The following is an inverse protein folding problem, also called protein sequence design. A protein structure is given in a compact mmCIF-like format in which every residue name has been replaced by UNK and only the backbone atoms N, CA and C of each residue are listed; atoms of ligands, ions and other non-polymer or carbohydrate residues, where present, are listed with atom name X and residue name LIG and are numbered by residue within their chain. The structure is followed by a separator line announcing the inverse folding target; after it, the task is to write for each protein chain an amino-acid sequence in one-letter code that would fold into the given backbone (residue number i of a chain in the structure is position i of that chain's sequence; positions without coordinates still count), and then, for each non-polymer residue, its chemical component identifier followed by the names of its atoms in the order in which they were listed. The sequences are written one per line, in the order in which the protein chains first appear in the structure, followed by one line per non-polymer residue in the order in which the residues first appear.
data_IF_007997926899
#
_entry.id   IF_007997926899
#
_cell.length_a   1.000
_cell.length_b   1.000
_cell.length_c   1.000
_cell.angle_alpha   90.00
_cell.angle_beta   90.00
_cell.angle_gamma   90.00
#
_symmetry.space_group_name_H-M   'P 1'
#
loop_
_entity.id
_entity.type
_entity.pdbx_description
1 polymer ?
#
# COMPACT_ATOMS: atom_id res chain seq x y z
N UNK A 1 52.79 46.99 0.00
CA UNK A 1 53.76 46.33 -0.59
C UNK A 1 53.14 45.60 -1.87
N UNK A 2 53.11 46.50 -2.76
CA UNK A 2 54.09 46.19 -4.07
C UNK A 2 53.01 45.86 -5.55
N UNK A 3 52.23 45.79 -5.97
CA UNK A 3 52.27 46.28 -7.35
C UNK A 3 52.37 44.67 -8.13
N UNK A 4 51.91 44.08 -9.45
CA UNK A 4 52.00 44.46 -10.36
C UNK A 4 50.86 43.73 -11.21
N UNK A 5 50.26 44.58 -11.99
CA UNK A 5 50.39 43.97 -13.54
C UNK A 5 50.23 42.49 -14.25
N UNK A 6 49.47 42.38 -15.50
CA UNK A 6 48.62 42.67 -16.53
C UNK A 6 48.41 41.68 -17.23
N UNK A 7 47.46 42.30 -18.58
CA UNK A 7 47.21 41.74 -19.82
C UNK A 7 47.65 40.39 -20.28
N UNK A 8 46.80 39.70 -21.14
CA UNK A 8 46.56 40.21 -22.60
C UNK A 8 45.30 39.47 -23.40
N UNK A 9 44.50 39.77 -24.30
CA UNK A 9 44.03 38.93 -25.33
C UNK A 9 44.45 38.64 -26.07
N UNK A 10 44.60 37.69 -26.79
CA UNK A 10 44.20 37.34 -28.55
C UNK A 10 44.16 36.68 -28.58
N UNK A 11 43.57 35.25 -29.12
CA UNK A 11 43.42 35.30 -30.61
C UNK A 11 44.16 34.13 -31.11
N UNK A 12 43.20 33.16 -31.78
CA UNK A 12 43.16 32.35 -33.04
C UNK A 12 44.92 31.62 -33.40
N UNK A 13 44.97 30.21 -33.50
CA UNK A 13 45.50 29.24 -34.65
C UNK A 13 44.70 28.54 -34.75
N UNK A 14 44.82 28.05 -35.98
CA UNK A 14 43.99 26.88 -36.70
C UNK A 14 44.92 25.62 -36.90
N UNK A 15 44.37 24.56 -37.35
CA UNK A 15 45.19 23.53 -37.97
C UNK A 15 45.73 22.58 -36.86
N UNK A 16 44.97 21.29 -37.09
CA UNK A 16 44.49 20.00 -38.57
C UNK A 16 45.11 18.68 -38.33
N UNK A 17 44.03 17.83 -38.51
CA UNK A 17 44.52 16.47 -38.41
C UNK A 17 45.09 15.52 -37.52
N UNK A 18 45.04 14.34 -36.95
CA UNK A 18 44.22 13.17 -37.48
C UNK A 18 43.50 12.79 -36.28
N UNK A 19 41.93 12.17 -35.98
CA UNK A 19 42.33 10.34 -36.54
C UNK A 19 40.66 10.13 -36.10
N UNK A 20 40.34 9.63 -37.36
CA UNK A 20 39.34 8.56 -37.13
C UNK A 20 38.80 8.04 -35.94
N UNK A 21 37.48 7.35 -35.44
CA UNK A 21 36.98 6.77 -34.98
C UNK A 21 35.98 7.28 -33.92
N UNK A 22 34.17 6.49 -34.53
CA UNK A 22 33.47 6.62 -33.27
C UNK A 22 32.85 8.04 -33.17
N UNK A 23 31.80 8.43 -34.30
CA UNK A 23 30.57 9.16 -33.79
C UNK A 23 29.52 8.43 -34.89
N UNK A 24 29.36 7.57 -34.71
CA UNK A 24 28.05 7.15 -34.91
C UNK A 24 27.29 7.26 -33.79
N UNK A 25 26.96 8.40 -33.02
CA UNK A 25 26.64 8.08 -31.83
C UNK A 25 25.24 9.05 -31.82
N UNK A 26 23.66 8.48 -31.47
CA UNK A 26 22.58 8.29 -31.04
C UNK A 26 21.45 9.36 -31.53
N UNK A 27 21.82 9.62 -32.61
CA UNK A 27 20.68 10.35 -33.83
C UNK A 27 19.65 9.58 -34.80
N UNK A 28 20.05 8.26 -35.17
CA UNK A 28 19.27 7.79 -36.03
C UNK A 28 18.59 6.15 -35.07
N UNK A 29 18.27 6.37 -33.87
CA UNK A 29 17.39 5.52 -32.47
C UNK A 29 16.69 6.35 -32.12
N UNK A 30 16.65 7.83 -32.21
CA UNK A 30 15.66 8.90 -31.49
C UNK A 30 14.69 8.85 -32.54
N UNK A 31 14.55 8.58 -34.17
CA UNK A 31 13.79 8.98 -34.90
C UNK A 31 12.44 7.84 -35.08
N UNK A 32 12.75 6.45 -34.88
CA UNK A 32 11.40 5.56 -34.56
C UNK A 32 10.98 5.52 -33.32
N UNK A 33 11.43 6.53 -32.22
CA UNK A 33 10.85 5.91 -30.91
C UNK A 33 9.64 6.91 -30.71
N UNK A 34 9.17 7.81 -31.74
CA UNK A 34 8.26 9.28 -31.26
C UNK A 34 7.41 8.95 -32.28
N UNK A 35 7.00 7.89 -32.76
CA UNK A 35 5.64 7.39 -33.33
C UNK A 35 4.85 6.46 -32.17
N UNK A 36 5.65 5.83 -31.48
CA UNK A 36 4.61 4.92 -30.92
C UNK A 36 3.95 5.16 -29.11
N UNK A 37 4.12 7.10 -28.91
CA UNK A 37 3.62 7.89 -27.95
C UNK A 37 2.85 9.05 -28.06
N UNK A 38 1.67 8.14 -28.47
CA UNK A 38 0.83 8.68 -28.00
C UNK A 38 -0.25 7.97 -26.47
N UNK A 39 0.39 8.53 -25.31
CA UNK A 39 -0.50 8.33 -24.25
C UNK A 39 -1.52 8.12 -24.17
N UNK A 40 -2.38 7.47 -24.50
CA UNK A 40 -3.79 7.44 -24.20
C UNK A 40 -4.43 7.18 -22.85
N UNK A 41 -4.29 7.77 -21.96
CA UNK A 41 -4.94 7.44 -20.65
C UNK A 41 -5.93 6.69 -20.48
N UNK A 42 -5.38 5.00 -19.78
CA UNK A 42 -5.89 4.57 -19.39
C UNK A 42 -7.51 4.55 -18.94
N UNK A 43 -8.69 4.63 -19.91
CA UNK A 43 -10.13 4.83 -19.22
C UNK A 43 -9.94 3.15 -19.40
N UNK A 44 -10.49 2.81 -18.75
CA UNK A 44 -11.37 1.70 -18.69
C UNK A 44 -13.06 2.03 -18.83
N UNK A 45 -13.31 1.89 -20.08
CA UNK A 45 -14.65 1.77 -20.30
C UNK A 45 -15.47 0.93 -20.19
N UNK A 46 -16.40 0.73 -19.48
CA UNK A 46 -17.55 0.08 -19.12
C UNK A 46 -17.20 -1.54 -18.85
N UNK A 47 -17.33 -2.41 -18.44
CA UNK A 47 -17.56 -3.52 -18.23
C UNK A 47 -18.61 -4.17 -19.14
N UNK A 48 -18.47 -4.47 -20.38
CA UNK A 48 -19.05 -5.14 -21.69
C UNK A 48 -19.93 -5.86 -20.91
N UNK A 49 -21.37 -5.95 -21.04
CA UNK A 49 -22.27 -7.20 -21.08
C UNK A 49 -21.73 -7.62 -22.50
N UNK A 50 -21.76 -9.04 -22.46
CA UNK A 50 -21.49 -9.44 -23.38
C UNK A 50 -22.57 -9.46 -24.58
N UNK A 51 -22.32 -9.12 -25.54
CA UNK A 51 -22.56 -9.45 -27.17
C UNK A 51 -21.57 -10.49 -27.69
N UNK A 52 -22.15 -11.50 -28.17
CA UNK A 52 -21.57 -12.53 -28.72
C UNK A 52 -20.44 -12.10 -29.39
N UNK A 53 -19.29 -12.77 -29.80
CA UNK A 53 -18.19 -12.44 -30.80
C UNK A 53 -17.64 -11.46 -30.98
N UNK A 54 -17.21 -11.20 -29.89
CA UNK A 54 -15.45 -10.62 -29.47
C UNK A 54 -14.94 -11.92 -28.82
N UNK A 55 -13.63 -11.80 -29.56
CA UNK A 55 -12.66 -13.22 -29.26
C UNK A 55 -12.38 -12.60 -27.91
N UNK A 56 -12.78 -13.07 -26.77
CA UNK A 56 -12.54 -13.11 -25.65
C UNK A 56 -11.56 -13.57 -25.23
N UNK A 57 -10.67 -14.42 -25.42
CA UNK A 57 -9.68 -15.44 -25.00
C UNK A 57 -8.58 -14.66 -25.56
N UNK A 58 -8.27 -14.39 -26.64
CA UNK A 58 -7.33 -13.51 -27.53
C UNK A 58 -7.16 -12.25 -26.61
N UNK A 59 -8.14 -11.62 -26.24
CA UNK A 59 -8.22 -10.69 -25.55
C UNK A 59 -7.38 -10.43 -24.22
N UNK A 60 -7.84 -11.58 -23.24
CA UNK A 60 -7.71 -12.11 -22.32
C UNK A 60 -5.62 -12.46 -22.19
N UNK A 61 -5.32 -12.99 -23.56
CA UNK A 61 -3.97 -13.42 -23.45
C UNK A 61 -3.41 -12.53 -23.71
N UNK A 62 -3.76 -11.44 -24.50
CA UNK A 62 -3.02 -10.18 -24.71
C UNK A 62 -2.72 -9.33 -23.53
N UNK A 63 -3.66 -9.29 -22.51
CA UNK A 63 -3.68 -8.98 -21.01
C UNK A 63 -3.07 -9.19 -20.27
N UNK A 64 -2.87 -10.41 -20.18
CA UNK A 64 -1.53 -11.19 -19.54
C UNK A 64 -0.19 -10.76 -20.05
N UNK A 65 -0.15 -10.85 -21.20
CA UNK A 65 1.06 -10.63 -21.81
C UNK A 65 1.93 -8.90 -22.00
N UNK A 66 0.92 -8.18 -21.85
CA UNK A 66 1.00 -6.52 -21.36
C UNK A 66 1.02 -6.65 -19.78
N UNK A 67 0.63 -7.25 -19.28
CA UNK A 67 1.18 -6.79 -17.42
C UNK A 67 2.69 -7.87 -17.69
N UNK A 68 3.07 -8.81 -18.51
CA UNK A 68 4.64 -10.14 -17.80
C UNK A 68 5.37 -8.73 -18.79
N UNK A 69 4.82 -8.07 -19.61
CA UNK A 69 5.86 -7.22 -20.12
C UNK A 69 6.37 -5.79 -18.97
N UNK A 70 5.54 -5.43 -18.30
CA UNK A 70 5.39 -4.42 -17.66
C UNK A 70 5.90 -4.70 -15.88
N UNK A 71 5.72 -6.21 -16.24
CA UNK A 71 6.43 -6.34 -14.61
C UNK A 71 8.22 -6.46 -14.86
N UNK A 72 8.13 -7.17 -16.13
CA UNK A 72 9.89 -7.27 -16.68
C UNK A 72 10.43 -6.37 -16.43
N UNK A 73 9.96 -5.06 -17.76
CA UNK A 73 10.50 -3.47 -17.48
C UNK A 73 10.63 -2.73 -15.99
N UNK A 74 9.55 -3.23 -15.23
CA UNK A 74 10.07 -2.44 -13.75
C UNK A 74 11.15 -3.16 -12.80
N UNK A 75 11.03 -4.95 -13.44
CA UNK A 75 12.15 -5.22 -12.62
C UNK A 75 13.61 -5.04 -13.14
N UNK A 76 13.88 -4.96 -14.43
CA UNK A 76 14.87 -4.16 -14.76
C UNK A 76 15.21 -3.02 -14.63
N UNK A 77 14.35 -1.62 -14.47
CA UNK A 77 14.39 -0.63 -13.87
C UNK A 77 15.03 -0.57 -12.10
N UNK A 78 14.52 -1.40 -12.13
CA UNK A 78 15.01 -1.54 -10.16
C UNK A 78 16.45 -1.90 -9.60
N UNK A 79 16.85 -3.25 -11.17
CA UNK A 79 18.03 -3.54 -10.86
C UNK A 79 19.47 -2.52 -11.26
N UNK A 80 18.78 -1.79 -12.13
CA UNK A 80 19.64 -0.73 -12.73
C UNK A 80 19.99 0.69 -10.85
N UNK A 81 19.36 0.15 -10.34
CA UNK A 81 19.66 1.22 -8.76
C UNK A 81 20.38 0.69 -7.63
N UNK A 82 21.25 0.31 -7.53
CA UNK A 82 21.87 -0.15 -6.55
C UNK A 82 21.14 -0.15 -5.08
N UNK A 83 20.55 0.58 -4.72
CA UNK A 83 19.63 0.67 -3.45
C UNK A 83 18.91 -0.84 -3.51
N UNK A 84 18.12 -1.00 -4.90
CA UNK A 84 17.24 -2.00 -4.89
C UNK A 84 17.01 -3.25 -5.54
N UNK A 85 18.41 -3.48 -6.04
CA UNK A 85 19.13 -4.37 -7.27
C UNK A 85 18.37 -5.79 -6.43
N UNK A 86 18.90 -5.95 -4.98
CA UNK A 86 18.95 -7.04 -4.22
C UNK A 86 16.96 -7.53 -4.12
N UNK A 87 16.26 -6.40 -4.43
CA UNK A 87 14.99 -7.10 -4.18
C UNK A 87 13.93 -7.22 -5.46
N UNK A 88 14.86 -6.86 -6.35
CA UNK A 88 14.27 -7.11 -7.65
C UNK A 88 13.54 -8.34 -7.92
N UNK A 89 14.43 -9.21 -7.49
CA UNK A 89 13.99 -11.00 -7.92
C UNK A 89 13.60 -11.18 -6.27
N UNK A 90 13.03 -10.53 -5.55
CA UNK A 90 12.60 -11.22 -3.74
C UNK A 90 11.28 -10.73 -4.10
N UNK A 91 10.73 -9.98 -4.50
CA UNK A 91 9.54 -9.58 -4.77
C UNK A 91 8.67 -10.47 -5.87
N UNK A 92 7.47 -10.95 -5.21
CA UNK A 92 6.50 -11.95 -6.08
C UNK A 92 5.82 -11.07 -7.28
N UNK A 93 5.46 -11.35 -8.66
CA UNK A 93 5.08 -10.75 -9.81
C UNK A 93 3.89 -10.12 -9.35
N UNK A 94 3.07 -10.67 -8.63
CA UNK A 94 2.04 -10.26 -8.01
C UNK A 94 1.59 -8.59 -7.43
N UNK A 95 3.43 -8.61 -6.76
CA UNK A 95 3.05 -7.43 -5.49
C UNK A 95 3.57 -6.24 -6.55
N UNK A 96 4.06 -6.37 -7.72
CA UNK A 96 4.20 -5.49 -8.59
C UNK A 96 3.02 -5.18 -9.69
N UNK A 97 2.31 -6.43 -9.63
CA UNK A 97 1.08 -5.81 -10.51
C UNK A 97 0.33 -5.03 -9.72
N UNK A 98 -0.12 -4.99 -7.87
CA UNK A 98 -0.61 -5.13 -7.32
C UNK A 98 0.03 -3.15 -6.72
N UNK A 99 1.15 -3.04 -7.47
CA UNK A 99 1.88 -1.37 -7.34
C UNK A 99 1.02 -1.05 -8.51
N UNK A 100 1.57 -1.53 -9.50
CA UNK A 100 0.89 -0.73 -11.44
C UNK A 100 -0.43 -0.57 -11.07
N UNK A 101 -1.48 -1.75 -10.87
CA UNK A 101 -3.05 -1.31 -10.55
C UNK A 101 -3.08 0.07 -9.58
N UNK A 102 -2.79 0.10 -8.55
CA UNK A 102 -2.79 1.19 -7.24
C UNK A 102 -2.38 1.92 -7.95
N UNK A 103 -1.71 2.64 -9.06
CA UNK A 103 -1.16 3.98 -9.70
C UNK A 103 -1.62 3.95 -11.43
N UNK A 104 -2.67 3.30 -11.55
CA UNK A 104 -3.78 3.03 -12.75
C UNK A 104 -2.45 2.90 -14.07
N UNK A 105 -1.44 1.81 -13.77
CA UNK A 105 -0.87 1.01 -14.83
C UNK A 105 0.66 2.47 -15.03
N UNK A 106 0.53 3.64 -14.29
CA UNK A 106 1.53 4.11 -14.45
C UNK A 106 2.90 3.96 -13.74
N UNK A 107 4.17 3.06 -14.65
CA UNK A 107 4.79 2.36 -14.10
C UNK A 107 5.62 3.49 -13.44
N UNK A 108 6.02 5.00 -13.77
CA UNK A 108 6.81 5.62 -12.51
C UNK A 108 6.42 6.11 -11.58
N UNK A 109 5.24 6.10 -10.89
CA UNK A 109 4.53 5.82 -9.38
C UNK A 109 4.54 4.39 -9.16
N UNK A 110 4.21 3.95 -10.06
CA UNK A 110 4.30 2.63 -9.74
C UNK A 110 6.08 1.86 -9.14
N UNK A 111 6.76 2.11 -9.88
CA UNK A 111 8.16 2.04 -8.93
C UNK A 111 8.51 3.37 -7.49
N UNK A 112 8.31 4.39 -7.75
CA UNK A 112 8.26 4.94 -6.18
C UNK A 112 7.46 4.33 -5.31
N UNK A 113 6.65 4.28 -5.68
CA UNK A 113 5.49 3.11 -4.30
C UNK A 113 6.18 2.17 -3.79
N UNK A 114 6.86 1.52 -4.76
CA UNK A 114 7.43 0.20 -4.36
C UNK A 114 9.33 0.21 -3.19
N UNK A 115 9.70 1.26 -4.14
CA UNK A 115 10.64 1.89 -3.55
C UNK A 115 10.80 2.71 -1.92
N UNK A 116 9.23 3.53 -1.93
CA UNK A 116 8.89 3.75 -0.58
C UNK A 116 8.56 2.22 0.82
N UNK A 117 8.04 1.42 -0.17
CA UNK A 117 7.62 0.64 0.51
C UNK A 117 8.81 -0.25 1.00
N UNK A 118 10.19 -0.71 -0.08
CA UNK A 118 10.89 -1.40 1.01
C UNK A 118 11.86 -0.56 1.66
N UNK A 119 11.87 0.90 1.34
CA UNK A 119 12.40 1.64 2.22
C UNK A 119 11.96 1.49 3.67
N UNK A 120 10.90 2.03 3.82
CA UNK A 120 9.79 1.12 5.04
C UNK A 120 10.15 0.30 5.80
N UNK A 121 10.13 -1.14 4.62
CA UNK A 121 10.20 -2.48 5.41
C UNK A 121 11.74 -2.79 5.72
N UNK A 122 12.90 -2.36 5.62
CA UNK A 122 14.44 -2.11 5.96
C UNK A 122 14.66 -1.11 6.88
N UNK A 123 13.71 0.55 7.31
CA UNK A 123 13.97 1.22 8.53
C UNK A 123 13.47 0.55 9.71
N UNK A 124 12.09 -0.49 9.58
CA UNK A 124 11.60 -1.11 10.54
C UNK A 124 11.91 -2.78 10.85
N UNK A 125 12.63 -2.77 9.78
CA UNK A 125 14.09 -4.48 10.36
C UNK A 125 12.43 -5.30 9.79
N UNK A 126 11.61 -4.79 9.17
CA UNK A 126 10.34 -5.75 8.94
C UNK A 126 10.97 -6.95 7.36
N UNK A 127 10.49 -8.19 7.48
CA UNK A 127 10.68 -8.53 5.80
C UNK A 127 9.51 -7.94 4.65
N UNK A 128 10.48 -8.20 3.99
CA UNK A 128 9.31 -7.54 2.54
C UNK A 128 7.76 -8.58 2.58
N UNK A 129 7.86 -9.80 2.65
CA UNK A 129 6.88 -10.29 2.98
C UNK A 129 6.42 -11.10 4.71
N UNK A 130 5.85 -10.20 5.14
CA UNK A 130 5.34 -11.10 6.20
C UNK A 130 4.49 -12.20 6.22
N UNK A 131 5.60 -13.43 5.95
CA UNK A 131 4.77 -14.63 6.37
C UNK A 131 3.60 -15.08 7.44
N UNK A 132 4.59 -14.86 8.41
CA UNK A 132 4.10 -14.41 10.12
C UNK A 132 4.75 -13.16 10.63
N UNK A 133 3.83 -12.80 10.96
CA UNK A 133 3.88 -11.91 12.46
C UNK A 133 3.77 -12.67 13.49
N UNK A 134 4.36 -11.99 14.50
CA UNK A 134 5.00 -13.30 15.92
C UNK A 134 3.19 -14.07 15.95
N UNK A 135 3.71 -15.19 16.21
CA UNK A 135 2.28 -16.03 16.57
C UNK A 135 1.60 -15.45 17.64
N UNK A 136 2.27 -14.90 18.97
CA UNK A 136 1.17 -14.50 19.57
C UNK A 136 0.89 -13.88 19.74
N UNK A 137 0.57 -12.35 18.34
CA UNK A 137 0.12 -11.77 18.31
C UNK A 137 -1.25 -11.80 17.37
N UNK A 138 -1.27 -13.25 17.04
CA UNK A 138 -2.23 -13.48 16.15
C UNK A 138 -3.43 -13.91 16.94
N UNK A 139 -3.00 -14.46 18.02
CA UNK A 139 -4.14 -15.09 18.52
C UNK A 139 -4.61 -14.40 19.59
N UNK A 140 -4.37 -13.08 19.89
CA UNK A 140 -4.65 -12.10 20.72
C UNK A 140 -6.39 -11.34 19.83
N UNK A 141 -6.80 -11.84 18.87
CA UNK A 141 -8.06 -10.93 17.99
C UNK A 141 -7.83 -9.51 17.70
N UNK A 142 -6.84 -9.03 18.40
CA UNK A 142 -6.46 -7.65 18.17
C UNK A 142 -7.09 -6.83 16.39
N UNK A 143 -6.72 -8.35 15.52
CA UNK A 143 -7.24 -7.68 14.06
C UNK A 143 -7.53 -8.65 13.50
N UNK A 144 -8.48 -8.19 12.60
CA UNK A 144 -9.33 -9.21 11.90
C UNK A 144 -9.81 -8.81 10.27
N UNK A 145 -10.37 -9.51 9.57
CA UNK A 145 -10.91 -9.13 8.28
C UNK A 145 -12.51 -10.01 8.03
N UNK A 146 -13.13 -9.17 7.82
CA UNK A 146 -14.74 -9.15 7.71
C UNK A 146 -14.90 -10.49 6.53
N UNK A 147 -15.86 -11.45 6.40
CA UNK A 147 -15.47 -12.13 5.34
C UNK A 147 -15.94 -11.63 4.48
N UNK A 148 -16.95 -10.52 4.08
CA UNK A 148 -17.50 -9.50 3.16
C UNK A 148 -17.01 -8.38 2.82
N UNK A 149 -16.69 -7.64 1.54
CA UNK A 149 -16.79 -6.17 1.55
C UNK A 149 -18.32 -5.44 1.63
N UNK A 150 -17.80 -3.79 1.71
CA UNK A 150 -18.93 -3.10 1.84
C UNK A 150 -19.29 -2.69 0.88
N UNK A 151 -20.57 -2.26 0.58
CA UNK A 151 -20.77 -1.51 -0.30
C UNK A 151 -20.07 -0.98 -1.16
N UNK A 152 -19.21 -0.26 -1.32
CA UNK A 152 -18.02 0.27 -2.51
C UNK A 152 -17.26 -1.15 -2.35
N UNK A 153 -17.34 -2.15 -2.45
CA UNK A 153 -16.50 -3.34 -2.78
C UNK A 153 -15.09 -2.91 -1.83
N UNK A 154 -15.21 -2.27 -0.95
CA UNK A 154 -13.62 -2.31 -0.22
C UNK A 154 -13.93 -3.71 0.63
N UNK A 155 -12.66 -4.21 1.31
CA UNK A 155 -12.29 -4.77 2.60
C UNK A 155 -12.67 -4.58 3.38
N UNK A 156 -12.77 -4.64 4.60
CA UNK A 156 -12.87 -4.48 5.56
C UNK A 156 -11.84 -4.78 6.82
N UNK A 157 -11.26 -3.80 7.32
CA UNK A 157 -10.30 -4.92 8.69
C UNK A 157 -10.85 -3.77 9.67
N UNK A 158 -10.88 -4.63 10.76
CA UNK A 158 -11.43 -4.61 12.33
C UNK A 158 -9.83 -4.58 12.74
N UNK A 159 -9.98 -3.84 14.14
CA UNK A 159 -8.74 -3.38 14.66
C UNK A 159 -9.35 -3.34 16.04
N UNK A 160 -9.20 -4.41 16.62
CA UNK A 160 -9.62 -4.12 18.59
C UNK A 160 -8.61 -3.91 19.31
N UNK A 161 -8.47 -2.47 20.03
CA UNK A 161 -7.60 -1.76 20.60
C UNK A 161 -7.74 -2.64 22.14
N UNK A 162 -8.60 -3.19 22.89
CA UNK A 162 -8.72 -4.09 24.24
C UNK A 162 -8.32 -5.13 23.98
N UNK A 163 -7.54 -5.81 23.02
CA UNK A 163 -6.93 -7.26 22.55
C UNK A 163 -5.24 -6.92 22.84
N UNK A 164 -4.80 -5.63 22.97
CA UNK A 164 -3.48 -5.29 23.17
C UNK A 164 -3.08 -5.87 24.44
N UNK A 165 -2.07 -6.67 24.88
CA UNK A 165 -1.96 -6.86 26.00
C UNK A 165 -0.23 -6.44 26.60
N UNK A 166 -0.77 -5.80 27.19
CA UNK A 166 0.40 -5.07 28.04
C UNK A 166 1.51 -6.23 29.20
N UNK A 167 1.02 -6.78 29.26
CA UNK A 167 1.02 -8.20 30.47
C UNK A 167 2.66 -9.01 29.73
N UNK A 168 2.21 -8.74 28.21
CA UNK A 168 3.34 -9.83 27.24
C UNK A 168 4.85 -8.33 27.19
N UNK A 169 5.40 -9.40 26.79
CA UNK A 169 6.81 -8.97 25.80
C UNK A 169 6.59 -8.19 24.76
N UNK A 170 5.40 -8.25 24.08
CA UNK A 170 4.86 -7.48 22.88
C UNK A 170 4.92 -6.14 22.88
N UNK A 171 5.20 -5.62 21.99
CA UNK A 171 5.54 -4.31 21.68
C UNK A 171 4.70 -3.98 20.71
N UNK A 172 4.98 -2.32 20.31
CA UNK A 172 3.70 -2.18 19.40
C UNK A 172 3.55 -2.26 18.17
N UNK A 173 5.18 -2.28 17.62
CA UNK A 173 5.58 -2.89 16.57
C UNK A 173 4.84 -4.16 16.04
N UNK A 174 4.48 -4.70 16.95
CA UNK A 174 4.81 -6.68 16.84
C UNK A 174 3.10 -6.56 16.03
N UNK A 175 2.05 -5.42 16.94
CA UNK A 175 0.74 -5.47 16.89
C UNK A 175 0.87 -5.04 15.37
N UNK A 176 1.37 -3.47 14.98
CA UNK A 176 1.87 -2.92 13.62
C UNK A 176 2.01 -4.14 12.33
N UNK A 177 2.87 -4.82 12.74
CA UNK A 177 3.42 -5.62 11.68
C UNK A 177 1.91 -7.15 11.64
N UNK A 178 0.99 -7.35 12.54
CA UNK A 178 0.06 -7.89 12.57
C UNK A 178 -1.10 -6.93 10.89
N UNK A 179 -0.92 -5.62 11.38
CA UNK A 179 -1.89 -4.48 10.84
C UNK A 179 -1.32 -4.71 9.24
N UNK A 180 0.17 -5.10 8.98
CA UNK A 180 0.54 -5.07 7.51
C UNK A 180 0.53 -6.14 6.92
N UNK A 181 0.48 -7.12 7.90
CA UNK A 181 0.22 -8.97 7.40
C UNK A 181 -1.42 -8.82 7.11
N UNK A 182 -2.53 -8.24 7.84
CA UNK A 182 -4.01 -8.04 7.29
C UNK A 182 -4.50 -7.57 6.26
N UNK A 183 -3.39 -6.38 5.78
CA UNK A 183 -3.24 -5.80 4.52
C UNK A 183 -2.55 -6.61 3.36
N UNK A 184 -1.71 -7.25 3.39
CA UNK A 184 -1.09 -8.15 2.60
C UNK A 184 -2.09 -9.14 1.98
N UNK A 185 -3.07 -9.84 3.19
CA UNK A 185 -3.65 -11.00 3.15
C UNK A 185 -5.68 -10.50 2.28
N UNK A 186 -6.34 -9.27 2.55
CA UNK A 186 -6.72 -8.62 2.03
C UNK A 186 -6.41 -8.50 0.41
N UNK A 187 -4.97 -8.25 0.24
CA UNK A 187 -5.17 -7.56 -1.27
C UNK A 187 -4.35 -8.93 -2.12
N UNK A 188 -3.70 -10.23 -1.09
CA UNK A 188 -3.22 -10.78 -1.77
C UNK A 188 -3.72 -12.02 -3.67
N UNK A 189 -4.95 -11.74 -2.87
CA UNK A 189 -5.74 -12.67 -3.82
C UNK A 189 -7.20 -11.66 -4.59
N UNK A 190 -7.41 -10.71 -3.93
CA UNK A 190 -8.79 -9.85 -4.31
C UNK A 190 -8.15 -8.61 -4.86
N UNK A 191 -8.37 -9.18 -6.56
CA UNK A 191 -8.32 -7.77 -7.34
C UNK A 191 -9.43 -6.53 -7.41
N UNK A 192 -10.46 -6.91 -7.12
CA UNK A 192 -10.87 -5.67 -6.34
C UNK A 192 -11.28 -4.88 -5.25
N UNK A 193 -10.47 -5.33 -4.32
CA UNK A 193 -9.65 -4.90 -3.30
C UNK A 193 -8.60 -4.13 -3.58
N UNK A 194 -7.68 -4.45 -4.36
CA UNK A 194 -6.85 -3.66 -5.19
C UNK A 194 -7.23 -2.30 -5.24
N UNK A 195 -8.43 -2.62 -6.03
CA UNK A 195 -8.29 -1.21 -7.09
C UNK A 195 -9.23 -0.50 -6.25
N UNK A 196 -10.44 -1.12 -5.47
CA UNK A 196 -11.65 -0.37 -4.71
C UNK A 196 -10.99 0.27 -3.55
N UNK A 197 -9.92 -0.86 -2.81
CA UNK A 197 -9.19 -0.22 -1.36
C UNK A 197 -9.63 -0.98 -0.47
N UNK A 198 -9.60 -0.38 0.92
CA UNK A 198 -9.81 -1.01 2.35
C UNK A 198 -10.77 0.17 2.98
N UNK A 199 -11.37 -0.36 3.76
CA UNK A 199 -11.86 0.25 5.06
C UNK A 199 -11.59 -0.46 6.22
N UNK A 200 -11.08 0.69 7.10
CA UNK A 200 -10.73 0.29 8.54
C UNK A 200 -11.86 0.35 9.79
N UNK A 201 -11.78 -0.38 10.88
CA UNK A 201 -12.74 -0.16 11.67
C UNK A 201 -11.93 -0.34 13.21
N UNK A 202 -11.39 1.07 13.38
CA UNK A 202 -10.80 1.16 15.09
C UNK A 202 -11.62 0.86 16.20
N UNK A 203 -11.90 0.11 16.94
CA UNK A 203 -12.99 -0.40 17.84
C UNK A 203 -11.72 -0.05 18.94
N UNK A 204 -12.05 0.87 19.82
CA UNK A 204 -11.59 1.44 20.97
C UNK A 204 -12.37 1.15 22.25
N UNK A 205 -13.30 0.04 22.33
CA UNK A 205 -14.03 -0.35 23.26
C UNK A 205 -13.18 -1.07 24.43
N UNK A 206 -13.58 -0.72 25.86
CA UNK A 206 -13.07 -1.05 26.85
C UNK A 206 -10.89 -0.60 27.02
N UNK A 207 -10.87 0.24 26.07
CA UNK A 207 -9.64 0.80 25.63
C UNK A 207 -9.17 1.69 26.83
N UNK A 208 -8.42 1.83 27.68
CA UNK A 208 -8.47 2.95 28.78
C UNK A 208 -6.90 3.51 28.27
N UNK A 209 -7.35 5.37 27.80
CA UNK A 209 -6.86 6.43 27.51
C UNK A 209 -5.06 5.81 28.23
N UNK A 210 -5.04 5.94 29.20
CA UNK A 210 -3.77 5.48 30.23
C UNK A 210 -2.83 4.72 29.56
N UNK A 211 -3.67 3.33 29.49
CA UNK A 211 -2.93 2.41 28.62
C UNK A 211 -2.58 2.90 27.48
N UNK A 212 -3.23 3.47 26.52
CA UNK A 212 -2.84 3.72 24.91
C UNK A 212 -1.92 4.57 25.50
N UNK A 213 -1.84 5.64 25.67
CA UNK A 213 -0.53 6.58 26.25
C UNK A 213 0.60 6.19 26.80
N UNK A 214 0.23 5.07 27.32
CA UNK A 214 1.76 4.44 27.82
C UNK A 214 2.61 3.61 26.90
N UNK A 215 1.45 3.00 26.04
CA UNK A 215 1.60 2.39 24.95
C UNK A 215 2.09 2.83 23.60
N UNK A 216 1.45 4.08 23.21
CA UNK A 216 2.14 4.11 21.79
C UNK A 216 3.14 5.54 21.97
N UNK A 217 4.04 6.01 21.37
CA UNK A 217 5.18 7.16 21.40
C UNK A 217 4.76 7.27 19.87
N UNK A 218 5.38 8.95 20.06
CA UNK A 218 5.26 9.58 18.90
C UNK A 218 5.77 8.55 17.54
N UNK A 219 7.11 7.82 17.92
CA UNK A 219 7.79 6.73 16.93
C UNK A 219 6.56 6.15 16.48
N UNK A 220 5.71 5.40 17.13
CA UNK A 220 4.52 4.15 16.85
C UNK A 220 3.32 4.81 16.06
N UNK A 221 3.21 6.19 16.25
CA UNK A 221 1.77 6.88 15.72
C UNK A 221 2.66 6.93 14.21
N UNK A 222 3.86 7.89 13.97
CA UNK A 222 4.41 8.05 12.70
C UNK A 222 4.49 6.58 11.96
N UNK A 223 4.99 5.71 12.53
CA UNK A 223 5.29 4.46 11.64
C UNK A 223 3.38 4.18 11.53
N UNK A 224 2.71 4.07 11.86
CA UNK A 224 1.10 3.62 12.03
C UNK A 224 0.55 4.40 10.42
N UNK A 225 1.35 6.01 10.55
CA UNK A 225 0.55 6.69 9.07
C UNK A 225 1.44 6.63 8.64
N UNK A 226 3.10 5.59 8.65
CA UNK A 226 3.56 5.66 7.26
C UNK A 226 3.39 4.68 6.23
N UNK A 227 2.86 3.21 7.36
CA UNK A 227 2.45 2.07 7.10
C UNK A 227 1.27 2.30 6.25
N UNK A 228 -0.04 2.98 6.46
CA UNK A 228 -0.89 3.11 5.35
C UNK A 228 -0.44 4.08 4.50
N UNK A 229 0.79 4.90 4.29
CA UNK A 229 0.83 5.51 3.13
C UNK A 229 1.88 4.44 1.63
N UNK A 230 2.49 3.92 2.35
CA UNK A 230 3.81 3.18 1.60
C UNK A 230 2.96 2.17 1.00
N UNK A 231 2.54 0.91 2.04
CA UNK A 231 1.60 -0.39 1.24
C UNK A 231 1.01 0.29 -0.16
N UNK A 232 1.18 -0.47 -1.18
CA UNK A 232 0.23 -0.41 -2.31
C UNK A 232 -1.25 -0.91 -2.14
N UNK A 233 -1.68 0.00 -1.30
CA UNK A 233 -3.32 -0.22 -0.71
C UNK A 233 -3.94 0.86 -0.52
N UNK A 234 -4.88 1.38 -1.34
CA UNK A 234 -5.92 2.97 -0.43
C UNK A 234 -6.33 2.77 0.60
N UNK A 235 -6.21 3.40 1.87
CA UNK A 235 -7.23 2.91 2.56
C UNK A 235 -8.08 4.27 2.30
N UNK A 236 -9.39 3.99 2.24
CA UNK A 236 -10.56 4.90 1.91
C UNK A 236 -11.45 5.23 2.59
N UNK A 237 -11.47 4.83 4.05
CA UNK A 237 -12.15 4.72 4.92
C UNK A 237 -11.61 4.11 6.30
N UNK A 238 -11.73 5.16 7.60
CA UNK A 238 -11.27 4.78 8.74
C UNK A 238 -11.93 5.33 9.46
N UNK A 239 -13.46 4.26 10.27
CA UNK A 239 -14.22 4.35 11.28
C UNK A 239 -13.35 4.20 12.53
N UNK A 240 -13.56 5.58 13.44
CA UNK A 240 -13.54 4.80 15.22
C UNK A 240 -15.01 4.72 15.71
N UNK A 241 -14.64 3.82 16.21
CA UNK A 241 -15.83 3.57 17.06
C UNK A 241 -15.78 3.38 18.56
N UNK A 242 -16.82 3.04 19.35
CA UNK A 242 -17.07 2.70 20.73
C UNK A 242 -15.31 3.93 21.52
N UNK A 243 -15.24 4.62 20.58
CA UNK A 243 -14.17 6.03 21.61
C UNK A 243 -15.04 6.46 22.43
N UNK A 244 -14.58 7.04 23.50
CA UNK A 244 -14.80 8.00 24.87
C UNK A 244 -14.85 9.00 24.46
N UNK A 245 -15.24 10.05 25.19
CA UNK A 245 -15.43 11.55 25.47
C UNK A 245 -13.46 11.80 24.97
N UNK A 246 -13.02 11.52 26.05
CA UNK A 246 -11.19 11.73 25.98
C UNK A 246 -10.16 11.24 25.08
N UNK A 247 -10.66 9.43 24.73
CA UNK A 247 -10.31 8.75 23.76
C UNK A 247 -9.67 9.55 22.20
N UNK A 248 -11.46 10.27 22.20
CA UNK A 248 -11.68 11.14 20.53
C UNK A 248 -10.74 12.20 20.61
N UNK A 249 -10.95 12.88 22.04
CA UNK A 249 -9.95 13.96 22.19
C UNK A 249 -8.61 13.70 22.05
N UNK A 250 -7.77 12.59 22.43
CA UNK A 250 -6.42 12.15 21.78
C UNK A 250 -6.63 12.06 20.35
N UNK A 251 -7.68 10.97 19.86
CA UNK A 251 -7.41 10.51 18.64
C UNK A 251 -7.34 11.55 17.51
N UNK A 252 -8.18 12.85 17.90
CA UNK A 252 -8.41 13.56 16.97
C UNK A 252 -7.07 14.57 17.33
N UNK A 253 -6.11 14.82 18.11
CA UNK A 253 -5.03 15.45 18.42
C UNK A 253 -4.32 14.29 17.59
N UNK A 254 -4.11 12.94 17.50
CA UNK A 254 -2.93 12.19 16.14
C UNK A 254 -3.37 13.14 15.24
N UNK A 255 -4.51 12.73 14.72
CA UNK A 255 -5.58 13.09 13.77
C UNK A 255 -4.88 14.68 12.88
N UNK A 256 -4.46 15.74 13.91
CA UNK A 256 -3.82 16.85 13.54
C UNK A 256 -2.19 16.26 13.35
N UNK A 257 -2.02 15.50 13.50
CA UNK A 257 -0.67 15.54 12.97
C UNK A 257 -0.10 14.37 11.67
N UNK A 258 -1.43 13.69 11.58
CA UNK A 258 -1.49 13.29 10.27
C UNK A 258 -1.26 14.37 8.55
N UNK A 259 -1.18 13.40 7.83
CA UNK A 259 -1.40 14.47 6.05
C UNK A 259 -2.87 15.08 6.53
N UNK A 260 -3.36 16.10 5.69
CA UNK A 260 -4.54 16.45 5.15
C UNK A 260 -5.48 15.17 4.79
N UNK A 261 -4.99 14.53 4.16
CA UNK A 261 -4.95 13.28 3.27
C UNK A 261 -6.11 12.27 3.78
N UNK A 262 -5.51 12.03 5.24
CA UNK A 262 -6.24 11.21 6.48
C UNK A 262 -7.30 11.47 6.93
N UNK A 263 -7.32 13.09 7.02
CA UNK A 263 -8.35 13.76 7.85
C UNK A 263 -9.76 13.12 6.73
N UNK A 264 -10.16 13.37 5.52
CA UNK A 264 -10.99 12.72 4.91
C UNK A 264 -11.66 11.81 5.22
N UNK A 265 -10.42 10.64 5.57
CA UNK A 265 -10.55 9.14 5.61
C UNK A 265 -11.47 8.86 7.04
N UNK A 266 -11.20 9.71 7.80
CA UNK A 266 -11.55 9.35 9.12
C UNK A 266 -13.04 9.77 9.61
N UNK A 267 -14.16 8.61 10.12
CA UNK A 267 -15.33 9.06 10.78
C UNK A 267 -15.28 8.46 12.22
N UNK A 268 -15.83 9.37 13.26
CA UNK A 268 -16.15 9.20 14.35
C UNK A 268 -17.35 9.13 15.00
N UNK A 269 -17.37 7.53 14.46
CA UNK A 269 -18.85 6.94 14.71
C UNK A 269 -19.55 7.00 16.17
N UNK A 270 -20.80 7.23 15.44
CA UNK A 270 -21.63 7.63 17.01
C UNK A 270 -22.53 6.04 17.64
N UNK A 271 -22.90 6.38 18.57
CA UNK A 271 -23.14 4.96 19.48
C UNK A 271 -24.73 4.28 18.78
N UNK A 272 -25.26 4.71 17.65
CA UNK A 272 -26.02 4.02 16.95
C UNK A 272 -25.56 2.74 15.90
N UNK A 273 -23.89 3.25 15.64
CA UNK A 273 -23.54 2.59 14.35
C UNK A 273 -23.97 3.44 12.86
N UNK A 274 -24.82 4.45 12.91
CA UNK A 274 -25.46 4.56 11.82
C UNK A 274 -24.47 4.88 10.22
N UNK A 275 -23.65 5.44 10.90
CA UNK A 275 -22.72 5.83 10.28
C UNK A 275 -21.65 4.47 9.33
N UNK A 276 -21.38 3.82 10.14
CA UNK A 276 -21.38 2.76 9.51
C UNK A 276 -22.02 1.50 9.07
N UNK A 277 -23.41 1.76 9.37
CA UNK A 277 -24.30 0.90 8.48
C UNK A 277 -24.10 1.63 6.94
N UNK A 278 -23.60 3.00 6.68
CA UNK A 278 -24.36 3.50 5.45
C UNK A 278 -23.55 2.98 4.11
N UNK A 279 -22.32 2.42 4.72
CA UNK A 279 -21.05 1.55 4.33
C UNK A 279 -21.13 0.37 4.19
N UNK A 280 -21.16 -0.28 5.45
CA UNK A 280 -21.91 -2.00 5.57
C UNK A 280 -22.40 -2.37 6.14
N UNK A 281 -23.11 -3.24 5.10
CA UNK A 281 -24.99 -3.65 5.68
C UNK A 281 -25.05 -4.18 6.42
N UNK A 282 -25.68 -4.30 7.40
CA UNK A 282 -26.15 -4.96 8.99
C UNK A 282 -26.03 -6.55 8.67
N UNK A 283 -25.88 -7.27 7.91
CA UNK A 283 -25.83 -8.70 7.07
C UNK A 283 -24.81 -9.09 7.16
N UNK A 284 -23.53 -7.81 6.83
CA UNK A 284 -21.96 -7.82 6.44
C UNK A 284 -21.28 -7.75 7.74
N UNK A 285 -22.14 -6.94 8.90
CA UNK A 285 -21.58 -6.40 9.78
C UNK A 285 -21.71 -7.30 11.18
N UNK A 286 -20.62 -7.38 11.86
CA UNK A 286 -20.69 -7.92 13.74
C UNK A 286 -21.59 -7.54 14.47
N UNK A 287 -22.26 -8.45 15.11
CA UNK A 287 -23.63 -7.98 16.07
C UNK A 287 -22.55 -6.83 16.71
N UNK A 288 -21.50 -7.12 17.19
CA UNK A 288 -20.90 -6.39 18.13
C UNK A 288 -20.63 -4.77 17.96
N UNK A 289 -20.73 -4.50 16.74
CA UNK A 289 -21.42 -2.93 15.67
C UNK A 289 -22.78 -2.69 15.07
N UNK A 290 -23.51 -3.22 15.51
CA UNK A 290 -24.82 -2.93 15.13
C UNK A 290 -25.03 -3.81 13.84
N UNK A 291 -24.48 -4.79 13.94
CA UNK A 291 -25.11 -5.89 12.54
C UNK A 291 -25.73 -6.85 13.05
N UNK A 292 -25.96 -7.70 12.03
CA UNK A 292 -26.39 -9.18 11.63
C UNK A 292 -25.66 -10.16 11.72
N UNK A 293 -24.40 -9.93 11.21
CA UNK A 293 -22.93 -11.52 11.18
C UNK A 293 -23.31 -11.76 12.39
N UNK A 294 -23.33 -13.07 12.98
CA UNK A 294 -23.59 -13.90 14.18
C UNK A 294 -22.64 -14.97 13.23
N UNK A 295 -22.15 -15.25 14.63
CA UNK A 295 -21.19 -16.61 14.19
C UNK A 295 -19.40 -16.72 14.22
N UNK A 296 -19.07 -17.42 14.46
CA UNK A 296 -17.65 -17.89 14.47
C UNK A 296 -16.65 -17.21 13.27
N UNK A 297 -16.89 -16.27 12.57
CA UNK A 297 -16.18 -16.16 11.02
C UNK A 297 -14.77 -15.17 11.53
N UNK A 298 -14.63 -14.63 13.21
CA UNK A 298 -13.27 -14.57 13.24
C UNK A 298 -12.48 -16.09 13.77
N UNK A 299 -13.18 -17.21 13.79
CA UNK A 299 -12.52 -18.35 13.74
C UNK A 299 -12.30 -18.73 12.41
N UNK A 300 -13.69 -18.46 11.32
CA UNK A 300 -13.20 -18.88 10.02
C UNK A 300 -11.71 -17.90 9.55
N UNK A 301 -11.93 -16.75 9.51
CA UNK A 301 -10.86 -15.59 9.43
C UNK A 301 -9.37 -16.18 10.01
N UNK A 302 -9.28 -16.72 11.22
CA UNK A 302 -7.90 -17.72 11.88
C UNK A 302 -8.30 -19.05 10.91
N UNK A 303 -8.75 -19.86 10.60
CA UNK A 303 -8.90 -21.14 9.69
C UNK A 303 -8.23 -20.74 8.79
N UNK A 304 -8.68 -19.89 8.30
CA UNK A 304 -8.20 -19.87 6.66
C UNK A 304 -7.12 -19.40 7.05
N UNK A 305 -6.79 -18.93 7.72
CA UNK A 305 -5.02 -17.98 8.29
C UNK A 305 -4.10 -19.17 8.38
N UNK A 306 -4.49 -19.89 9.42
CA UNK A 306 -3.57 -21.17 9.55
C UNK A 306 -3.07 -21.93 8.72
N UNK A 307 -4.73 -22.21 7.48
CA UNK A 307 -3.80 -22.97 6.59
C UNK A 307 -2.72 -22.27 5.16
N UNK A 308 -2.71 -21.06 5.68
CA UNK A 308 -2.01 -19.99 4.44
C UNK A 308 -0.66 -20.18 5.30
N UNK A 309 -0.41 -20.42 6.23
CA UNK A 309 0.54 -21.01 6.94
C UNK A 309 1.31 -22.26 6.87
N UNK A 310 0.50 -22.74 6.52
CA UNK A 310 1.04 -24.41 6.40
C UNK A 310 1.79 -24.98 5.04
N UNK A 311 0.96 -24.29 3.98
CA UNK A 311 1.63 -23.94 2.61
C UNK A 311 2.39 -23.52 2.20
N UNK A 312 3.56 -22.96 3.14
CA UNK A 312 4.75 -21.89 2.91
C UNK A 312 5.66 -22.40 3.84
#
# INVERSE_FOLDING_TARGET
MTTVLEETGALKTEKSCDQERESFSAYSLYRNARSLFQFGTFKETHCIQPDSTYNSDAAFENCILKQRILVENFKKRLKLETEFADVASLIADEFYIQCLRVRHWNLGHALETLKEFVRFRRSEQWPLQISKPVEQVLETNMQYLLPETDRHGRAVIVTNYSAIDLSTSMQIKDYQALSQFCLEQATAKNKLTQKNGVAIVLDFRNCSLQRLRQLMNIGDIRRGLNMLRVFPCKVKKCYIVNANRFMRGLLKSILLMAPKAIHSKVTFVSSSYDELRKDIPSSRLPSEYGGELEGSWKKTWWDSYCSCLETK
#
